data_IF_029778629094
#
_entry.id   IF_029778629094
#
_cell.length_a   1.000
_cell.length_b   1.000
_cell.length_c   1.000
_cell.angle_alpha   90.00
_cell.angle_beta   90.00
_cell.angle_gamma   90.00
#
_symmetry.space_group_name_H-M   'P 1'
#
loop_
_entity.id
_entity.type
_entity.pdbx_description
1 polymer ?
#
# COMPACT_ATOMS: atom_id res chain seq x y z
N UNK A 1 -0.28 17.45 -32.90
CA UNK A 1 -1.19 16.87 -31.53
C UNK A 1 -1.46 15.41 -32.02
N UNK A 2 -1.48 14.31 -31.83
CA UNK A 2 -2.27 12.93 -32.15
C UNK A 2 -3.38 13.38 -31.18
N UNK A 3 -4.50 13.05 -31.43
CA UNK A 3 -5.63 12.77 -31.36
C UNK A 3 -5.13 11.16 -30.59
N UNK A 4 -5.22 11.31 -28.98
CA UNK A 4 -5.42 9.71 -28.33
C UNK A 4 -7.07 9.63 -28.72
N UNK A 5 -7.23 7.93 -29.24
CA UNK A 5 -8.09 7.44 -29.39
C UNK A 5 -8.37 6.93 -28.19
N UNK A 6 -9.61 7.65 -27.92
CA UNK A 6 -10.38 6.91 -26.39
C UNK A 6 -10.46 5.50 -26.31
N UNK A 7 -9.11 5.07 -25.09
CA UNK A 7 -9.24 3.72 -25.49
C UNK A 7 -10.73 3.16 -24.32
N UNK A 8 -11.21 2.30 -25.07
CA UNK A 8 -12.53 1.68 -25.48
C UNK A 8 -12.69 1.13 -23.48
N UNK A 9 -11.64 0.43 -23.17
CA UNK A 9 -11.35 -0.33 -21.89
C UNK A 9 -11.88 1.03 -20.92
N UNK A 10 -11.49 2.11 -20.90
CA UNK A 10 -11.32 3.19 -20.13
C UNK A 10 -12.89 3.65 -19.77
N UNK A 11 -13.57 3.69 -20.98
CA UNK A 11 -14.66 4.35 -21.19
C UNK A 11 -15.36 3.09 -20.72
N UNK A 12 -15.32 1.71 -21.03
CA UNK A 12 -15.93 0.67 -20.45
C UNK A 12 -16.05 0.63 -18.34
N UNK A 13 -14.79 1.24 -18.02
CA UNK A 13 -14.66 1.18 -16.93
C UNK A 13 -15.59 1.92 -15.79
N UNK A 14 -15.90 3.48 -17.04
CA UNK A 14 -16.24 4.33 -16.22
C UNK A 14 -17.61 4.21 -17.13
N UNK A 15 -18.26 3.80 -17.84
CA UNK A 15 -19.72 3.49 -17.78
C UNK A 15 -20.02 2.27 -16.99
N UNK A 16 -19.36 1.43 -16.57
CA UNK A 16 -19.28 0.15 -15.12
C UNK A 16 -19.59 1.06 -14.13
N UNK A 17 -18.60 1.96 -13.65
CA UNK A 17 -18.40 2.57 -12.22
C UNK A 17 -19.67 3.31 -12.55
N UNK A 18 -20.33 4.19 -13.60
CA UNK A 18 -21.51 5.04 -13.47
C UNK A 18 -22.57 4.20 -13.17
N UNK A 19 -22.46 3.11 -13.61
CA UNK A 19 -23.79 1.96 -13.86
C UNK A 19 -23.78 1.12 -12.15
N UNK A 20 -22.66 1.04 -11.56
CA UNK A 20 -22.70 0.36 -9.95
C UNK A 20 -22.73 1.44 -9.09
N UNK A 21 -22.78 2.52 -9.27
CA UNK A 21 -23.19 4.30 -8.48
C UNK A 21 -24.97 4.54 -8.42
N UNK A 22 -25.24 4.20 -9.67
CA UNK A 22 -26.92 4.38 -10.44
C UNK A 22 -27.60 2.97 -9.43
N UNK A 23 -26.71 1.78 -9.65
CA UNK A 23 -27.60 0.67 -9.12
C UNK A 23 -27.60 0.92 -7.16
N UNK A 24 -26.89 1.17 -6.85
CA UNK A 24 -26.37 0.98 -5.26
C UNK A 24 -27.30 1.64 -4.67
N UNK A 25 -28.10 2.60 -4.86
CA UNK A 25 -29.33 3.63 -4.04
C UNK A 25 -30.68 2.94 -4.30
N UNK A 26 -31.02 1.90 -5.07
CA UNK A 26 -32.13 0.59 -5.15
C UNK A 26 -31.54 -0.10 -4.24
N UNK A 27 -30.44 -1.02 -4.45
CA UNK A 27 -29.68 -2.24 -3.39
C UNK A 27 -29.68 -1.51 -2.25
N UNK A 28 -29.32 -0.83 -1.48
CA UNK A 28 -28.89 -0.02 -0.31
C UNK A 28 -30.80 0.10 0.38
N UNK A 29 -31.60 0.38 -0.54
CA UNK A 29 -33.33 0.60 -0.43
C UNK A 29 -33.76 -0.17 0.28
N UNK A 30 -33.18 -1.93 -0.26
CA UNK A 30 -33.51 -2.88 -0.01
C UNK A 30 -33.22 -3.79 1.26
N UNK A 31 -31.77 -3.52 1.83
CA UNK A 31 -31.31 -3.98 3.09
C UNK A 31 -29.12 -3.58 2.79
N UNK A 32 -28.64 -2.77 4.03
CA UNK A 32 -28.24 -2.45 3.72
C UNK A 32 -26.85 -3.50 3.44
N UNK A 33 -26.98 -4.60 4.42
CA UNK A 33 -25.76 -5.68 4.46
C UNK A 33 -25.80 -6.85 3.11
N UNK A 34 -27.32 -6.82 3.01
CA UNK A 34 -27.43 -7.37 1.38
C UNK A 34 -26.89 -6.64 0.75
N UNK A 35 -26.93 -5.29 0.45
CA UNK A 35 -25.91 -4.54 -0.61
C UNK A 35 -24.63 -4.18 -0.32
N UNK A 36 -23.96 -4.58 0.55
CA UNK A 36 -22.38 -4.34 0.95
C UNK A 36 -22.31 -6.17 0.02
N UNK A 37 -23.21 -7.28 0.18
CA UNK A 37 -22.80 -8.91 -0.53
C UNK A 37 -22.51 -8.47 -1.91
N UNK A 38 -24.12 -7.82 -2.19
CA UNK A 38 -24.25 -7.65 -3.99
C UNK A 38 -23.55 -6.51 -4.80
N UNK A 39 -23.08 -6.03 -3.57
CA UNK A 39 -22.02 -4.72 -4.08
C UNK A 39 -20.59 -5.22 -4.35
N UNK A 40 -20.31 -6.45 -3.36
CA UNK A 40 -18.92 -6.88 -3.60
C UNK A 40 -18.67 -7.84 -4.94
N UNK A 41 -19.97 -8.28 -4.87
CA UNK A 41 -19.90 -9.35 -6.61
C UNK A 41 -20.20 -8.43 -7.74
N UNK A 42 -20.53 -7.19 -7.66
CA UNK A 42 -20.64 -6.66 -8.47
C UNK A 42 -19.19 -5.70 -9.20
N UNK A 43 -18.34 -5.48 -8.01
CA UNK A 43 -17.28 -5.57 -8.38
C UNK A 43 -15.75 -6.24 -8.91
N UNK A 44 -16.78 -7.43 -9.61
CA UNK A 44 -15.68 -8.42 -9.96
C UNK A 44 -15.80 -7.81 -11.38
N UNK A 45 -16.36 -6.96 -12.46
CA UNK A 45 -16.28 -6.87 -13.86
C UNK A 45 -15.18 -5.39 -13.64
N UNK A 46 -15.68 -4.79 -12.43
CA UNK A 46 -14.05 -3.23 -12.28
C UNK A 46 -12.77 -4.06 -12.34
N UNK A 47 -12.46 -5.37 -11.31
CA UNK A 47 -11.61 -5.81 -11.37
C UNK A 47 -11.43 -6.43 -12.57
N UNK A 48 -12.01 -7.32 -13.55
CA UNK A 48 -11.38 -7.55 -14.75
C UNK A 48 -11.26 -6.61 -15.25
N UNK A 49 -12.04 -5.62 -15.73
CA UNK A 49 -11.42 -4.50 -16.42
C UNK A 49 -10.38 -3.42 -16.26
N UNK A 50 -9.87 -3.75 -14.88
CA UNK A 50 -8.15 -3.33 -14.89
C UNK A 50 -6.97 -3.85 -14.97
N UNK A 51 -5.97 -3.35 -15.41
CA UNK A 51 -4.90 -3.98 -15.74
C UNK A 51 -4.19 -4.64 -14.86
N UNK A 52 -4.09 -5.66 -14.81
CA UNK A 52 -3.01 -6.60 -13.95
C UNK A 52 -2.16 -7.30 -14.79
N UNK A 53 -0.97 -8.21 -13.34
CA UNK A 53 -0.06 -8.78 -14.21
C UNK A 53 -0.68 -10.17 -14.53
N UNK A 54 -0.17 -10.95 -15.24
CA UNK A 54 -0.94 -12.20 -15.65
C UNK A 54 -0.58 -13.02 -15.12
N UNK A 55 -1.76 -13.07 -13.94
CA UNK A 55 -1.58 -14.62 -13.16
C UNK A 55 -3.28 -14.49 -12.63
N UNK A 56 -4.07 -14.56 -13.41
CA UNK A 56 -5.33 -15.05 -13.61
C UNK A 56 -5.84 -15.54 -11.75
N UNK A 57 -5.68 -16.45 -11.65
CA UNK A 57 -5.84 -17.66 -11.07
C UNK A 57 -5.71 -17.29 -9.55
N UNK A 58 -4.61 -16.50 -9.03
CA UNK A 58 -3.65 -15.54 -7.83
C UNK A 58 -4.45 -14.32 -7.62
N UNK A 59 -4.39 -14.29 -8.78
CA UNK A 59 -5.59 -12.42 -8.40
C UNK A 59 -6.61 -13.00 -8.31
N UNK A 60 -7.57 -13.67 -8.75
CA UNK A 60 -8.98 -14.03 -8.74
C UNK A 60 -8.76 -14.68 -6.81
N UNK A 61 -8.11 -15.13 -6.62
CA UNK A 61 -7.76 -15.83 -5.16
C UNK A 61 -7.58 -14.45 -4.44
N UNK A 62 -6.03 -13.60 -4.48
CA UNK A 62 -6.23 -12.70 -3.78
C UNK A 62 -7.84 -11.33 -3.37
N UNK A 63 -8.81 -11.14 -4.54
CA UNK A 63 -9.76 -10.51 -4.99
C UNK A 63 -10.17 -11.07 -3.99
N UNK A 64 -10.66 -12.62 -3.91
CA UNK A 64 -12.14 -13.30 -3.14
C UNK A 64 -11.76 -13.29 -1.86
N UNK A 65 -10.46 -13.21 -1.51
CA UNK A 65 -9.65 -13.27 0.17
C UNK A 65 -10.06 -11.77 0.66
N UNK A 66 -9.60 -11.05 -0.34
CA UNK A 66 -10.10 -9.17 0.16
C UNK A 66 -11.58 -9.06 0.31
N UNK A 67 -12.44 -9.32 -0.55
CA UNK A 67 -14.00 -9.26 -0.59
C UNK A 67 -14.36 -10.15 1.26
N UNK A 68 -13.77 -11.09 1.46
CA UNK A 68 -13.84 -11.98 2.41
C UNK A 68 -13.57 -11.25 3.61
N UNK A 69 -12.16 -11.09 3.49
CA UNK A 69 -12.13 -9.89 4.71
C UNK A 69 -12.46 -8.80 4.70
N UNK A 70 -13.18 -8.20 3.86
CA UNK A 70 -13.98 -6.87 4.15
C UNK A 70 -15.47 -7.41 4.55
N UNK A 71 -16.05 -8.41 3.98
CA UNK A 71 -17.19 -8.60 4.61
C UNK A 71 -17.15 -8.97 6.38
N UNK A 72 -15.96 -9.96 6.60
CA UNK A 72 -15.97 -9.91 7.85
C UNK A 72 -15.59 -8.41 8.82
N UNK A 73 -14.54 -7.78 8.20
CA UNK A 73 -14.51 -6.65 8.78
C UNK A 73 -15.67 -5.65 8.67
N UNK A 74 -16.61 -6.01 7.88
CA UNK A 74 -17.51 -4.76 7.47
C UNK A 74 -19.17 -5.62 8.82
N UNK A 75 -18.96 -6.81 8.83
CA UNK A 75 -19.61 -7.38 10.13
C UNK A 75 -19.60 -7.44 11.41
N UNK A 76 -18.55 -7.23 11.86
CA UNK A 76 -17.63 -6.73 13.33
C UNK A 76 -17.03 -5.89 13.40
N UNK A 77 -17.12 -4.36 12.47
CA UNK A 77 -15.95 -3.16 13.01
C UNK A 77 -17.04 -2.30 12.93
N UNK A 78 -17.67 -1.35 13.84
CA UNK A 78 -18.43 -0.13 13.68
C UNK A 78 -17.24 0.62 12.58
N UNK A 79 -17.87 1.05 11.54
CA UNK A 79 -17.54 2.49 10.51
C UNK A 79 -16.77 3.62 11.43
N UNK A 80 -17.89 3.54 12.15
CA UNK A 80 -17.57 5.25 13.55
C UNK A 80 -17.13 4.33 14.74
N UNK A 81 -16.17 4.10 14.71
CA UNK A 81 -15.30 3.01 16.18
C UNK A 81 -14.52 4.33 16.81
N UNK A 82 -14.37 5.39 16.05
CA UNK A 82 -13.88 6.29 16.99
C UNK A 82 -13.82 8.04 16.57
N UNK A 83 -13.31 8.84 17.23
CA UNK A 83 -14.35 10.21 17.35
C UNK A 83 -13.89 10.87 16.03
N UNK A 84 -12.93 10.56 15.23
CA UNK A 84 -12.37 10.99 13.99
C UNK A 84 -13.63 10.40 12.88
N UNK A 85 -13.99 9.72 12.87
CA UNK A 85 -15.01 8.87 11.97
C UNK A 85 -16.54 8.91 12.04
N UNK A 86 -17.05 9.14 13.85
CA UNK A 86 -18.11 9.66 13.84
C UNK A 86 -18.06 11.66 13.47
N UNK A 87 -17.36 12.62 13.72
CA UNK A 87 -16.90 13.58 12.84
C UNK A 87 -16.80 13.99 11.86
N UNK A 88 -16.43 12.76 10.51
CA UNK A 88 -16.70 12.87 9.66
C UNK A 88 -18.19 12.41 9.12
N UNK A 89 -18.46 11.80 9.70
CA UNK A 89 -20.22 11.19 9.49
C UNK A 89 -20.93 12.09 9.84
N UNK A 90 -20.59 13.30 11.00
CA UNK A 90 -21.47 14.03 11.11
C UNK A 90 -21.63 15.38 10.01
N UNK A 91 -20.86 15.29 9.28
CA UNK A 91 -21.00 16.28 8.07
C UNK A 91 -22.16 15.94 7.39
N UNK A 92 -22.80 14.36 7.03
CA UNK A 92 -23.60 13.69 6.47
C UNK A 92 -24.43 13.65 6.64
N UNK A 93 -24.85 14.01 8.23
CA UNK A 93 -25.95 13.68 8.46
C UNK A 93 -27.03 15.40 9.12
N UNK A 94 -26.07 16.33 9.48
CA UNK A 94 -26.04 17.72 10.06
C UNK A 94 -26.33 18.47 8.46
N UNK A 95 -25.88 18.36 7.22
CA UNK A 95 -26.09 18.47 5.59
C UNK A 95 -26.86 18.29 5.28
N UNK A 96 -28.73 18.69 5.16
CA UNK A 96 -29.43 18.35 4.54
C UNK A 96 -29.40 17.91 2.72
N UNK A 97 -28.48 19.18 1.97
CA UNK A 97 -28.29 19.04 0.93
C UNK A 97 -26.52 19.38 0.57
N UNK A 98 -26.34 19.32 -0.68
CA UNK A 98 -24.90 19.79 -1.15
C UNK A 98 -24.94 21.46 -1.35
N UNK A 99 -26.06 21.66 -1.53
CA UNK A 99 -25.77 23.36 -1.43
C UNK A 99 -25.82 24.22 -0.02
N UNK A 100 -26.02 23.44 1.32
CA UNK A 100 -25.73 24.11 2.46
C UNK A 100 -24.69 23.43 2.99
N UNK A 101 -24.07 22.24 2.47
CA UNK A 101 -22.55 21.72 2.70
C UNK A 101 -21.15 22.81 1.92
N UNK A 102 -21.27 23.27 0.84
CA UNK A 102 -20.77 23.59 -0.08
C UNK A 102 -19.99 24.81 0.30
N UNK A 103 -21.10 25.88 0.39
CA UNK A 103 -20.28 27.32 1.31
C UNK A 103 -20.00 27.30 2.52
N UNK A 104 -20.58 26.57 2.99
CA UNK A 104 -19.33 25.78 4.76
C UNK A 104 -18.05 25.44 4.49
N UNK A 105 -18.10 24.24 3.40
CA UNK A 105 -16.35 23.88 3.11
C UNK A 105 -15.89 24.74 2.53
N UNK A 106 -16.16 25.90 1.65
CA UNK A 106 -15.53 26.99 0.87
C UNK A 106 -15.09 27.78 2.09
N UNK A 107 -15.91 28.56 3.19
CA UNK A 107 -15.82 29.47 4.22
C UNK A 107 -14.13 29.04 4.71
N UNK A 108 -14.52 27.44 5.33
CA UNK A 108 -13.04 26.86 6.14
C UNK A 108 -12.30 26.94 4.93
N UNK A 109 -12.12 26.65 3.95
CA UNK A 109 -10.56 26.74 3.40
C UNK A 109 -10.46 28.33 3.29
N UNK A 110 -10.94 29.17 2.83
CA UNK A 110 -11.18 30.51 3.06
C UNK A 110 -10.39 30.94 3.96
N UNK A 111 -11.12 30.58 5.24
CA UNK A 111 -10.84 31.09 6.65
C UNK A 111 -9.40 30.78 7.48
N UNK A 112 -9.48 29.20 7.51
CA UNK A 112 -8.43 28.19 8.02
C UNK A 112 -7.65 27.95 7.40
N UNK A 113 -6.98 28.60 5.85
CA UNK A 113 -6.42 27.69 5.18
C UNK A 113 -5.07 27.20 5.84
N UNK A 114 -4.24 27.40 6.95
CA UNK A 114 -3.43 27.23 8.01
C UNK A 114 -3.48 26.44 8.64
N UNK A 115 -4.63 25.86 8.67
CA UNK A 115 -4.95 25.37 10.34
C UNK A 115 -6.69 24.75 9.63
N UNK A 116 -6.16 24.15 8.61
CA UNK A 116 -7.61 23.20 7.65
C UNK A 116 -8.32 22.38 8.40
N UNK A 117 -9.22 22.03 9.20
CA UNK A 117 -9.80 20.66 10.03
C UNK A 117 -9.68 19.67 8.73
N UNK A 118 -8.87 18.83 8.82
CA UNK A 118 -9.17 17.74 7.75
C UNK A 118 -10.95 17.45 7.14
N UNK A 119 -11.81 17.65 8.06
CA UNK A 119 -13.13 17.32 8.33
C UNK A 119 -13.93 18.05 6.53
N UNK A 120 -14.10 19.54 6.47
CA UNK A 120 -14.69 20.02 5.92
C UNK A 120 -13.58 19.33 4.09
N UNK A 121 -12.90 18.82 4.34
CA UNK A 121 -11.80 18.32 2.67
C UNK A 121 -12.48 16.87 2.55
N UNK A 122 -12.64 16.22 3.33
CA UNK A 122 -12.79 14.77 3.48
C UNK A 122 -14.09 15.06 3.03
N UNK A 123 -15.16 15.47 3.50
CA UNK A 123 -16.95 15.61 2.71
C UNK A 123 -16.54 16.15 1.59
N UNK A 124 -15.77 16.52 0.72
CA UNK A 124 -15.89 17.14 -0.77
C UNK A 124 -15.63 15.63 -1.74
N UNK A 125 -15.13 14.94 -0.94
CA UNK A 125 -15.15 13.29 -1.42
C UNK A 125 -16.25 12.34 -1.33
N UNK A 126 -16.98 12.33 0.15
CA UNK A 126 -17.92 11.43 0.24
C UNK A 126 -19.09 11.83 0.01
N UNK A 127 -19.18 13.49 0.86
CA UNK A 127 -20.47 13.81 0.84
C UNK A 127 -21.35 13.85 -0.85
N UNK A 128 -21.06 13.66 -2.31
CA UNK A 128 -21.50 13.81 -2.86
C UNK A 128 -22.21 12.20 -3.58
N UNK A 129 -21.33 11.19 -2.65
CA UNK A 129 -21.82 9.92 -2.81
C UNK A 129 -22.88 9.69 -2.44
N UNK A 130 -22.87 10.22 -0.68
CA UNK A 130 -24.14 9.69 0.49
C UNK A 130 -25.18 10.46 -0.41
N UNK A 131 -25.23 12.22 -0.68
CA UNK A 131 -26.00 13.00 -1.10
C UNK A 131 -27.12 12.56 -2.41
N UNK A 132 -25.99 11.95 -3.24
CA UNK A 132 -26.28 11.89 -4.70
C UNK A 132 -27.30 10.55 -4.70
N UNK A 133 -26.79 9.74 -4.12
CA UNK A 133 -27.46 8.49 -4.03
C UNK A 133 -28.78 8.48 -2.56
N UNK A 134 -28.85 9.30 -1.97
CA UNK A 134 -29.55 9.39 -0.80
C UNK A 134 -29.49 8.04 0.21
N UNK A 135 -28.29 7.77 0.36
CA UNK A 135 -27.62 6.82 1.47
C UNK A 135 -27.28 7.77 2.66
N UNK A 136 -28.12 7.08 3.83
CA UNK A 136 -27.85 7.38 5.68
C UNK A 136 -26.91 6.88 6.18
N UNK A 137 -26.96 5.71 5.55
CA UNK A 137 -26.51 4.58 6.67
C UNK A 137 -24.53 5.18 6.59
N UNK A 138 -23.99 4.27 7.44
CA UNK A 138 -21.97 5.06 7.48
C UNK A 138 -21.41 3.69 6.92
N UNK A 139 -22.03 2.37 6.88
CA UNK A 139 -21.58 1.03 6.23
C UNK A 139 -21.40 1.30 4.54
N UNK A 140 -22.37 2.12 4.29
CA UNK A 140 -21.95 2.80 2.79
C UNK A 140 -20.77 3.39 2.17
N UNK A 141 -19.55 3.83 3.85
CA UNK A 141 -18.57 3.86 3.05
C UNK A 141 -17.72 3.14 2.82
N UNK A 142 -17.96 1.75 3.02
CA UNK A 142 -17.03 0.65 2.74
C UNK A 142 -17.08 0.12 1.18
N UNK A 143 -18.26 0.39 0.56
CA UNK A 143 -18.16 0.28 -0.94
C UNK A 143 -17.77 1.49 -1.10
N UNK A 144 -17.17 2.43 -0.68
CA UNK A 144 -16.34 3.48 -1.87
C UNK A 144 -14.69 2.95 -1.42
N UNK A 145 -14.71 3.18 0.06
CA UNK A 145 -13.24 2.69 0.28
C UNK A 145 -12.88 1.09 -0.22
N UNK A 146 -13.70 0.49 -0.59
CA UNK A 146 -13.51 -0.74 -1.61
C UNK A 146 -13.09 -0.56 -2.78
N UNK A 147 -13.65 0.47 -3.85
CA UNK A 147 -13.30 0.78 -5.03
C UNK A 147 -11.96 1.58 -4.94
N UNK A 148 -11.56 2.52 -3.87
CA UNK A 148 -10.71 2.69 -3.62
C UNK A 148 -9.53 2.02 -3.34
N UNK A 149 -9.21 0.91 -2.89
CA UNK A 149 -8.23 -0.14 -2.10
C UNK A 149 -8.13 -0.64 -3.90
N UNK A 150 -9.47 -1.33 -4.74
CA UNK A 150 -8.56 -1.71 -5.90
C UNK A 150 -7.99 -0.61 -6.45
N UNK A 151 -8.31 0.58 -6.56
CA UNK A 151 -7.17 1.57 -7.19
C UNK A 151 -6.33 1.87 -6.37
N UNK A 152 -5.65 1.82 -5.09
CA UNK A 152 -5.05 1.88 -4.28
C UNK A 152 -4.27 0.79 -5.21
N UNK A 153 -4.37 -0.83 -5.30
CA UNK A 153 -3.55 -1.78 -5.77
C UNK A 153 -3.37 -1.86 -6.94
N UNK A 154 -4.11 -1.04 -7.95
CA UNK A 154 -3.57 -0.63 -9.61
C UNK A 154 -2.67 0.22 -9.91
N UNK A 155 -2.74 1.32 -8.58
CA UNK A 155 -1.63 2.49 -9.22
C UNK A 155 -0.70 1.78 -8.79
N UNK A 156 -0.96 1.05 -7.60
CA UNK A 156 0.86 0.32 -7.02
C UNK A 156 1.37 -0.68 -8.05
N UNK A 157 0.64 -1.33 -8.55
CA UNK A 157 0.89 -2.09 -9.77
C UNK A 157 1.60 -1.44 -10.95
N UNK A 158 0.65 -0.33 -11.50
CA UNK A 158 0.83 0.18 -12.50
C UNK A 158 2.32 1.43 -12.32
N UNK A 159 2.45 1.58 -10.80
CA UNK A 159 3.82 2.09 -10.57
C UNK A 159 5.39 1.35 -10.81
N UNK A 160 4.93 0.07 -10.04
CA UNK A 160 6.27 -0.70 -10.10
C UNK A 160 6.35 -1.65 -12.00
N UNK A 161 5.38 -1.90 -12.47
CA UNK A 161 5.29 -2.60 -13.40
C UNK A 161 6.45 -1.56 -14.56
N UNK A 162 6.10 0.15 -14.69
CA UNK A 162 6.39 1.04 -15.07
C UNK A 162 8.05 1.73 -14.81
N UNK A 163 7.85 1.98 -13.62
CA UNK A 163 9.24 3.02 -12.95
C UNK A 163 10.02 2.01 -11.83
N UNK A 164 9.63 1.24 -11.29
CA UNK A 164 10.55 0.03 -10.91
C UNK A 164 11.56 -0.44 -11.77
N UNK A 165 13.07 0.24 -11.98
CA UNK A 165 14.10 -0.04 -12.23
C UNK A 165 15.11 -0.50 -11.60
N UNK A 166 14.76 -1.08 -10.17
CA UNK A 166 15.72 -1.67 -9.71
C UNK A 166 16.28 -3.22 -9.76
N UNK A 167 17.29 -3.78 -9.74
CA UNK A 167 17.88 -4.62 -9.75
C UNK A 167 17.34 -5.93 -9.63
N UNK A 168 16.34 -7.26 -10.23
CA UNK A 168 15.80 -8.25 -9.67
C UNK A 168 16.78 -9.41 -10.38
N UNK A 169 16.66 -10.71 -9.68
CA UNK A 169 17.26 -11.54 -9.59
C UNK A 169 17.20 -12.14 -10.94
N UNK A 170 18.50 -12.98 -11.83
CA UNK A 170 18.12 -13.27 -13.09
C UNK A 170 17.08 -14.26 -12.86
N UNK A 171 16.31 -14.61 -13.73
CA UNK A 171 15.22 -16.33 -14.08
C UNK A 171 16.34 -17.44 -13.87
N UNK A 172 15.35 -17.94 -12.96
CA UNK A 172 15.66 -20.03 -13.19
C UNK A 172 15.93 -20.21 -14.04
N UNK A 173 15.40 -19.73 -15.39
CA UNK A 173 15.74 -20.60 -16.92
C UNK A 173 15.41 -19.17 -17.50
N UNK A 174 16.63 -18.44 -17.80
CA UNK A 174 16.27 -17.60 -18.46
C UNK A 174 16.26 -17.49 -19.99
N UNK A 175 16.14 -18.49 -20.44
CA UNK A 175 16.14 -19.19 -21.74
C UNK A 175 14.29 -19.01 -22.56
N UNK A 176 13.87 -19.69 -21.61
CA UNK A 176 12.34 -19.70 -21.36
C UNK A 176 11.33 -18.76 -20.82
N UNK A 177 11.61 -17.93 -19.72
CA UNK A 177 10.86 -16.32 -19.50
C UNK A 177 11.65 -15.52 -18.92
N UNK A 178 12.72 -14.67 -19.87
CA UNK A 178 13.18 -13.54 -19.44
C UNK A 178 12.53 -12.68 -18.53
N UNK A 179 11.19 -12.18 -18.17
CA UNK A 179 10.42 -11.45 -17.61
C UNK A 179 9.88 -12.22 -16.27
N UNK A 180 10.22 -13.62 -15.73
CA UNK A 180 9.60 -14.29 -15.17
C UNK A 180 9.62 -13.46 -13.82
N UNK A 181 11.20 -13.08 -13.25
CA UNK A 181 11.16 -12.48 -12.16
C UNK A 181 10.26 -10.82 -11.95
N UNK A 182 10.16 -10.09 -12.96
CA UNK A 182 9.39 -8.71 -12.81
C UNK A 182 8.01 -8.60 -12.62
N UNK A 183 7.53 -10.05 -13.94
CA UNK A 183 6.21 -10.54 -13.37
C UNK A 183 5.96 -11.58 -11.76
N UNK A 184 6.68 -12.17 -11.30
CA UNK A 184 6.76 -12.59 -9.72
C UNK A 184 6.29 -11.59 -8.96
N UNK A 185 7.51 -10.75 -9.08
CA UNK A 185 7.03 -9.46 -7.98
C UNK A 185 6.19 -8.70 -8.21
N UNK A 186 5.42 -8.52 -9.25
CA UNK A 186 4.52 -7.43 -9.66
C UNK A 186 3.08 -8.50 -8.94
N UNK A 187 3.54 -9.81 -9.22
CA UNK A 187 2.13 -10.51 -8.62
C UNK A 187 2.02 -10.87 -7.20
N UNK A 188 3.21 -10.52 -6.62
CA UNK A 188 3.35 -11.08 -5.14
C UNK A 188 3.02 -9.42 -4.52
N UNK A 189 3.58 -8.41 -5.10
CA UNK A 189 3.11 -6.98 -4.82
C UNK A 189 1.56 -6.81 -4.48
N UNK A 190 0.83 -7.20 -6.01
CA UNK A 190 -0.87 -7.13 -5.72
C UNK A 190 -1.19 -7.91 -4.97
N UNK A 191 -1.26 -9.20 -5.05
CA UNK A 191 -1.53 -10.15 -4.54
C UNK A 191 -1.31 -9.46 -2.69
N UNK A 192 0.09 -9.43 -2.20
CA UNK A 192 -0.18 -8.65 -1.06
C UNK A 192 -0.90 -7.37 -0.18
N UNK A 193 -1.15 -6.82 -1.52
CA UNK A 193 -2.07 -5.33 -1.49
C UNK A 193 -2.94 -5.87 -1.04
N UNK A 194 -4.05 -6.83 -2.08
CA UNK A 194 -5.09 -7.29 -1.94
C UNK A 194 -5.46 -8.00 -0.68
N UNK A 195 -4.81 -8.97 -0.08
CA UNK A 195 -4.64 -9.77 1.09
C UNK A 195 -4.22 -9.04 2.33
N UNK A 196 -3.79 -8.06 1.93
CA UNK A 196 -3.30 -6.71 3.46
C UNK A 196 -4.46 -6.57 4.33
N UNK A 197 -4.30 -7.00 6.11
CA UNK A 197 -5.69 -6.79 6.77
C UNK A 197 -5.84 -5.28 7.38
N UNK A 198 -4.13 -4.65 7.10
CA UNK A 198 -4.57 -3.20 7.14
C UNK A 198 -4.96 -2.76 6.38
N UNK A 199 -5.32 -2.52 5.41
CA UNK A 199 -5.84 -2.23 4.23
C UNK A 199 -6.96 -2.43 4.44
N UNK A 200 -7.49 -4.04 4.59
CA UNK A 200 -9.08 -4.00 4.27
C UNK A 200 -9.66 -3.26 5.65
N UNK A 201 -9.12 -3.45 7.01
CA UNK A 201 -9.77 -2.75 8.63
C UNK A 201 -9.58 -1.35 7.90
N UNK A 202 -8.75 -0.55 7.07
CA UNK A 202 -8.94 0.77 7.59
C UNK A 202 -9.84 1.51 6.18
N UNK A 203 -10.11 0.37 5.37
CA UNK A 203 -11.32 0.73 4.15
C UNK A 203 -12.64 0.51 4.65
N UNK A 204 -12.61 -0.49 6.16
CA UNK A 204 -13.90 -0.75 6.47
C UNK A 204 -14.54 0.08 7.54
N UNK A 205 -13.62 1.48 7.83
CA UNK A 205 -13.76 2.70 9.06
C UNK A 205 -14.05 3.98 8.41
N UNK A 206 -14.97 4.67 8.55
CA UNK A 206 -15.33 6.04 8.00
C UNK A 206 -14.24 7.28 7.63
N UNK A 207 -12.81 6.81 7.58
CA UNK A 207 -11.68 7.35 7.72
C UNK A 207 -10.93 8.20 6.44
N UNK A 208 -10.34 9.38 6.47
CA UNK A 208 -9.43 9.57 5.06
C UNK A 208 -8.08 9.14 5.01
N UNK A 209 -7.94 7.72 5.53
CA UNK A 209 -6.73 7.14 5.35
C UNK A 209 -6.53 6.63 4.21
N UNK A 210 -7.52 6.02 3.40
CA UNK A 210 -7.64 4.92 2.04
C UNK A 210 -7.63 5.93 1.13
N UNK A 211 -8.07 7.20 0.76
CA UNK A 211 -7.77 8.36 -0.02
C UNK A 211 -6.96 8.83 0.31
N UNK A 212 -6.09 9.02 1.19
CA UNK A 212 -4.80 9.46 1.59
C UNK A 212 -3.16 8.55 1.09
N UNK A 213 -4.02 7.31 1.00
CA UNK A 213 -2.98 6.82 0.22
C UNK A 213 -3.02 6.60 -1.48
N UNK A 214 -4.46 6.97 -1.88
CA UNK A 214 -4.41 6.91 -3.18
C UNK A 214 -3.87 8.11 -3.41
N UNK A 215 -4.18 9.21 -3.26
CA UNK A 215 -4.00 10.85 -3.40
C UNK A 215 -2.07 10.83 -3.55
N UNK A 216 -1.61 9.95 -2.39
CA UNK A 216 0.34 9.23 -2.38
C UNK A 216 0.26 8.82 -4.09
N UNK A 217 -0.10 7.95 -3.96
CA UNK A 217 0.18 7.16 -5.66
C UNK A 217 0.11 7.78 -6.61
N UNK A 218 -1.10 8.77 -6.62
CA UNK A 218 -1.52 9.12 -7.48
C UNK A 218 -0.54 10.64 -7.84
N UNK A 219 -0.09 11.03 -7.20
CA UNK A 219 0.59 12.54 -7.10
C UNK A 219 1.75 11.72 -7.34
N UNK A 220 2.70 10.85 -6.91
CA UNK A 220 3.68 10.47 -7.26
C UNK A 220 3.87 9.69 -8.95
N UNK A 221 3.00 9.30 -9.31
CA UNK A 221 2.73 8.98 -10.35
C UNK A 221 2.54 9.84 -11.58
N UNK A 222 1.76 11.19 -11.16
CA UNK A 222 1.86 12.86 -11.90
C UNK A 222 2.86 13.47 -12.15
N UNK A 223 3.72 13.20 -10.77
CA UNK A 223 5.10 13.84 -11.25
C UNK A 223 6.07 12.58 -11.57
N UNK A 224 6.13 11.28 -11.61
CA UNK A 224 6.93 10.56 -12.50
C UNK A 224 6.54 10.82 -14.07
N UNK A 225 5.20 11.33 -14.27
CA UNK A 225 4.94 11.90 -15.59
C UNK A 225 5.29 13.33 -16.08
N UNK A 226 5.43 14.01 -15.35
CA UNK A 226 5.68 15.17 -15.19
C UNK A 226 4.81 16.08 -15.62
N UNK A 227 3.42 15.78 -15.48
CA UNK A 227 1.94 16.32 -15.02
C UNK A 227 2.11 17.54 -14.21
N UNK A 228 2.65 18.59 -14.40
CA UNK A 228 2.44 19.51 -12.79
C UNK A 228 1.51 20.14 -12.63
N UNK A 229 0.53 20.16 -13.21
CA UNK A 229 -0.78 21.16 -13.10
C UNK A 229 -1.60 20.08 -12.23
N UNK A 230 -1.77 19.07 -12.72
CA UNK A 230 -2.56 18.44 -12.49
C UNK A 230 -2.19 17.52 -10.49
N UNK A 231 -0.65 17.54 -10.83
CA UNK A 231 0.08 17.37 -9.08
C UNK A 231 -0.42 18.55 -8.12
N UNK A 232 -0.26 19.94 -8.70
CA UNK A 232 -0.43 20.66 -7.37
C UNK A 232 -1.63 20.60 -7.62
N UNK A 233 -2.92 19.97 -8.26
CA UNK A 233 -3.94 19.85 -7.90
C UNK A 233 -4.73 19.02 -6.64
N UNK A 234 -4.08 17.95 -7.23
CA UNK A 234 -3.90 16.73 -6.36
C UNK A 234 -3.57 16.90 -5.08
N UNK A 235 -1.91 17.43 -5.14
CA UNK A 235 -1.19 17.94 -3.57
C UNK A 235 -2.12 18.84 -2.82
N UNK A 236 -3.19 19.87 -3.42
CA UNK A 236 -3.58 20.44 -2.57
C UNK A 236 -4.73 19.92 -1.71
N UNK A 237 -5.29 19.46 -2.59
CA UNK A 237 -6.46 18.40 -1.99
C UNK A 237 -5.50 17.53 -0.73
N UNK A 238 -4.31 16.48 -1.40
CA UNK A 238 -3.85 15.50 -0.32
C UNK A 238 -3.24 16.33 1.18
N UNK A 239 -2.85 17.56 0.87
CA UNK A 239 -2.46 17.96 2.30
C UNK A 239 -3.31 18.76 3.15
N UNK A 240 -4.77 19.13 2.06
CA UNK A 240 -5.81 19.39 3.30
C UNK A 240 -6.18 18.80 3.77
N UNK A 241 -6.15 17.66 3.45
CA UNK A 241 -6.59 15.97 4.02
C UNK A 241 -5.91 15.78 4.97
N UNK A 242 -4.45 16.12 4.39
CA UNK A 242 -3.26 15.43 5.88
C UNK A 242 -1.71 15.79 5.58
N UNK A 243 -1.24 17.40 6.60
CA UNK A 243 -0.87 18.27 6.23
C UNK A 243 0.39 17.45 5.50
N UNK A 244 1.13 16.32 6.18
CA UNK A 244 2.74 15.77 6.11
C UNK A 244 2.23 14.66 4.22
N UNK A 245 1.46 15.11 3.43
CA UNK A 245 0.82 14.09 2.46
C UNK A 245 2.50 14.61 1.14
N UNK A 246 2.95 15.57 1.23
CA UNK A 246 3.47 16.40 0.49
C UNK A 246 5.00 14.98 0.60
N UNK A 247 4.78 14.89 1.93
CA UNK A 247 6.13 14.02 2.32
C UNK A 247 6.14 12.59 1.51
N UNK A 248 4.83 11.99 2.34
CA UNK A 248 5.39 10.51 1.53
C UNK A 248 5.30 10.49 -0.11
N UNK A 249 4.38 11.25 -0.86
CA UNK A 249 4.20 11.55 -1.80
C UNK A 249 5.84 11.91 -2.74
N UNK A 250 6.42 12.88 -2.55
CA UNK A 250 8.06 13.14 -2.44
C UNK A 250 8.93 11.91 -2.54
N UNK A 251 8.84 11.13 -1.31
CA UNK A 251 9.55 9.54 -1.20
C UNK A 251 9.24 8.73 -2.03
N UNK A 252 7.72 8.37 -2.50
CA UNK A 252 7.48 7.43 -3.11
C UNK A 252 8.25 8.10 -4.99
N UNK A 253 8.08 9.15 -5.00
CA UNK A 253 8.30 10.06 -6.29
C UNK A 253 10.10 9.51 -6.56
N UNK A 254 10.94 9.70 -5.13
CA UNK A 254 12.51 9.68 -5.41
C UNK A 254 12.39 8.33 -5.66
N UNK A 255 11.68 7.28 -4.79
CA UNK A 255 12.45 5.94 -4.33
C UNK A 255 12.26 5.57 -6.06
N UNK A 256 11.27 5.94 -6.90
CA UNK A 256 10.84 5.19 -8.74
C UNK A 256 11.54 6.04 -9.11
N UNK A 257 11.91 7.29 -9.19
CA UNK A 257 12.81 7.97 -10.01
C UNK A 257 14.48 7.71 -9.87
N UNK A 258 14.93 7.24 -8.56
CA UNK A 258 16.18 6.66 -8.13
C UNK A 258 17.30 7.20 -7.96
N UNK A 259 16.29 8.85 -7.38
CA UNK A 259 17.37 9.99 -7.39
C UNK A 259 18.06 9.90 -5.95
N UNK A 260 18.93 8.93 -5.49
CA UNK A 260 19.56 9.00 -4.08
C UNK A 260 20.17 10.39 -3.71
N UNK A 261 20.61 11.02 -4.42
CA UNK A 261 21.16 12.13 -4.34
C UNK A 261 20.12 13.29 -3.70
N UNK A 262 18.88 13.00 -4.10
CA UNK A 262 17.64 14.01 -4.01
C UNK A 262 16.84 13.29 -2.40
N UNK A 263 17.07 12.09 -2.67
CA UNK A 263 16.54 11.36 -1.37
C UNK A 263 17.32 11.71 -0.37
N UNK A 264 19.06 12.06 0.28
CA UNK A 264 20.22 11.64 0.91
C UNK A 264 19.51 13.27 1.21
N UNK A 265 19.42 14.43 0.14
CA UNK A 265 19.53 15.92 0.72
C UNK A 265 18.01 16.25 1.53
N UNK A 266 16.88 15.57 1.07
CA UNK A 266 15.31 15.58 1.68
C UNK A 266 15.40 14.95 3.12
N UNK A 267 16.01 14.07 3.53
CA UNK A 267 16.39 13.12 4.57
C UNK A 267 17.45 14.06 5.81
N UNK A 268 18.94 14.64 4.98
CA UNK A 268 19.00 15.38 6.02
C UNK A 268 18.67 16.77 6.36
N UNK A 269 17.48 17.46 5.24
CA UNK A 269 17.09 18.42 5.71
C UNK A 269 15.75 18.06 6.77
N UNK A 270 15.11 16.70 6.86
CA UNK A 270 14.13 16.27 7.51
C UNK A 270 14.86 16.10 8.82
N UNK A 271 16.26 15.67 9.55
CA UNK A 271 17.04 15.14 10.02
C UNK A 271 16.75 16.68 10.71
N UNK A 272 17.69 17.60 10.26
CA UNK A 272 18.26 18.86 10.50
C UNK A 272 17.12 19.52 11.46
N UNK A 273 15.72 19.81 10.42
CA UNK A 273 14.26 20.19 11.10
C UNK A 273 13.70 19.50 12.53
N UNK A 274 14.13 18.28 12.34
CA UNK A 274 13.79 17.71 13.61
C UNK A 274 14.40 17.83 14.82
N UNK A 275 16.22 18.24 14.72
CA UNK A 275 17.15 18.14 15.91
C UNK A 275 16.81 19.78 16.11
N UNK A 276 16.39 20.98 15.49
CA UNK A 276 16.21 22.28 15.84
C UNK A 276 15.05 22.32 16.88
N UNK A 277 14.06 21.43 16.37
CA UNK A 277 12.45 21.46 16.72
C UNK A 277 12.54 21.31 17.92
N UNK A 278 12.93 19.82 18.15
CA UNK A 278 12.47 18.76 19.50
C UNK A 278 14.16 18.26 20.06
N UNK A 279 14.90 18.75 19.28
CA UNK A 279 16.44 18.09 19.61
C UNK A 279 16.64 16.91 19.44
N UNK A 280 18.22 16.35 19.83
CA UNK A 280 18.68 14.98 19.11
C UNK A 280 18.41 14.04 19.50
N UNK A 281 17.33 13.71 20.52
CA UNK A 281 16.36 12.83 21.05
C UNK A 281 15.72 12.44 19.85
N UNK A 282 14.85 13.16 19.42
CA UNK A 282 13.76 12.95 18.27
C UNK A 282 14.87 12.46 16.72
N UNK A 283 16.30 12.04 16.90
CA UNK A 283 16.79 11.69 15.74
C UNK A 283 16.66 9.58 16.14
N UNK A 284 17.15 9.50 17.72
CA UNK A 284 16.25 8.03 18.09
C UNK A 284 15.69 7.88 17.93
N UNK A 285 14.32 8.35 18.08
CA UNK A 285 12.75 7.98 18.10
C UNK A 285 12.49 8.23 16.59
N UNK A 286 12.82 8.67 15.69
CA UNK A 286 12.63 8.41 14.24
C UNK A 286 13.42 7.59 14.08
N UNK A 287 14.42 6.77 13.94
CA UNK A 287 15.40 5.36 14.08
C UNK A 287 14.40 4.72 14.33
N UNK A 288 14.14 4.61 15.96
CA UNK A 288 13.01 3.29 16.55
C UNK A 288 11.17 3.26 15.74
N UNK A 289 11.39 4.50 15.23
CA UNK A 289 9.77 4.49 14.30
C UNK A 289 10.03 4.50 13.37
N UNK A 290 11.05 4.42 12.43
CA UNK A 290 11.35 3.68 11.01
C UNK A 290 11.50 2.11 11.27
N UNK A 291 11.38 1.29 12.45
CA UNK A 291 11.13 0.17 12.68
C UNK A 291 9.63 -0.39 12.93
N UNK A 292 9.59 0.79 13.70
CA UNK A 292 8.25 0.24 13.95
C UNK A 292 7.11 0.49 12.80
N UNK A 293 7.30 1.36 12.27
CA UNK A 293 6.68 0.99 10.94
C UNK A 293 6.17 -0.49 10.26
N UNK A 294 7.08 -1.17 10.14
CA UNK A 294 7.15 -2.73 9.83
C UNK A 294 6.24 -3.56 11.14
N UNK A 295 6.62 -3.58 12.29
CA UNK A 295 5.86 -4.33 13.93
C UNK A 295 4.87 -3.53 13.71
N UNK A 296 4.30 -2.64 13.42
CA UNK A 296 3.25 -1.97 13.71
C UNK A 296 1.65 -2.67 13.09
N UNK A 297 0.91 -3.11 14.08
CA UNK A 297 0.40 -3.02 15.61
C UNK A 297 1.75 -4.03 16.34
N UNK A 298 2.19 -3.72 17.44
CA UNK A 298 2.88 -4.26 18.23
C UNK A 298 2.80 -5.83 18.62
N UNK A 299 3.55 -6.99 18.08
CA UNK A 299 3.40 -8.24 18.06
C UNK A 299 3.94 -8.72 20.25
N UNK A 300 4.26 -7.91 20.34
CA UNK A 300 4.72 -8.38 22.10
C UNK A 300 3.84 -7.46 22.73
N UNK A 301 2.28 -6.81 22.40
CA UNK A 301 1.43 -6.45 23.03
C UNK A 301 0.72 -7.68 23.26
N UNK A 302 0.06 -8.43 23.78
CA UNK A 302 -0.87 -9.43 23.92
C UNK A 302 -2.15 -8.80 23.94
N UNK A 303 -2.98 -7.39 24.05
CA UNK A 303 -3.93 -7.02 23.37
C UNK A 303 -4.03 -6.77 22.20
N UNK A 304 -2.87 -7.02 21.13
CA UNK A 304 -3.32 -7.10 19.76
C UNK A 304 -3.28 -8.20 19.63
N UNK A 305 -3.68 -9.63 20.26
CA UNK A 305 -3.75 -10.56 19.78
C UNK A 305 -5.18 -10.99 19.77
N UNK A 306 -6.44 -10.54 20.24
CA UNK A 306 -7.27 -10.14 20.17
C UNK A 306 -8.03 -10.64 19.60
N UNK A 307 -9.07 -11.51 19.11
CA UNK A 307 -9.68 -11.23 17.08
C UNK A 307 -9.87 -10.06 16.38
N UNK A 308 -10.48 -8.89 16.89
CA UNK A 308 -10.67 -8.24 16.26
C UNK A 308 -9.06 -7.27 15.43
N UNK A 309 -7.77 -7.35 16.05
CA UNK A 309 -6.31 -7.00 15.89
C UNK A 309 -5.82 -7.98 15.28
N UNK A 310 -6.24 -9.45 15.57
CA UNK A 310 -5.32 -10.68 15.20
C UNK A 310 -4.21 -10.69 13.85
N UNK A 311 -5.85 -10.68 13.06
CA UNK A 311 -5.13 -10.87 11.42
C UNK A 311 -4.42 -9.47 11.48
N UNK A 312 -4.03 -7.96 11.51
CA UNK A 312 -3.39 -6.98 11.17
C UNK A 312 -2.11 -7.18 12.11
N UNK A 313 -1.84 -7.54 13.42
CA UNK A 313 -0.76 -8.40 14.07
C UNK A 313 -0.01 -9.69 13.39
N UNK A 314 -0.81 -10.83 12.33
CA UNK A 314 -0.23 -11.33 12.08
C UNK A 314 0.66 -10.36 10.68
N UNK A 315 -0.07 -9.58 10.14
CA UNK A 315 0.56 -8.70 9.16
C UNK A 315 1.78 -7.89 9.77
N UNK A 316 2.15 -7.64 10.93
CA UNK A 316 3.10 -7.19 11.68
C UNK A 316 4.34 -8.09 11.47
N UNK A 317 3.89 -9.29 12.27
CA UNK A 317 5.09 -10.52 11.94
C UNK A 317 5.07 -10.40 10.67
N UNK A 318 4.88 -10.68 9.55
CA UNK A 318 5.17 -10.89 8.20
C UNK A 318 6.11 -9.61 8.12
N UNK A 319 5.67 -8.35 8.11
CA UNK A 319 6.24 -7.15 7.76
C UNK A 319 7.76 -7.25 8.75
N UNK A 320 7.99 -7.91 10.10
CA UNK A 320 9.19 -7.43 10.57
C UNK A 320 9.98 -8.79 10.15
N UNK A 321 9.41 -10.21 9.79
CA UNK A 321 9.99 -11.08 9.41
C UNK A 321 10.53 -11.06 8.03
N UNK A 322 9.98 -9.66 6.60
CA UNK A 322 10.36 -9.29 5.54
C UNK A 322 11.57 -8.23 5.77
N UNK A 323 11.42 -7.40 6.86
CA UNK A 323 12.74 -6.65 7.42
C UNK A 323 13.83 -7.12 7.81
N UNK A 324 13.72 -8.40 8.63
CA UNK A 324 15.44 -9.23 9.00
C UNK A 324 15.63 -9.57 7.48
N UNK A 325 14.70 -10.25 6.91
CA UNK A 325 15.21 -10.84 5.56
C UNK A 325 15.76 -9.94 4.45
N UNK A 326 15.00 -8.84 4.79
CA UNK A 326 15.68 -7.44 3.90
C UNK A 326 17.10 -6.95 3.73
N UNK A 327 17.43 -6.97 5.36
CA UNK A 327 19.06 -6.48 6.05
C UNK A 327 20.12 -7.95 5.69
N UNK A 328 19.28 -9.07 5.93
CA UNK A 328 19.90 -9.93 5.27
C UNK A 328 20.51 -10.22 3.89
N UNK A 329 19.91 -9.73 2.56
CA UNK A 329 19.74 -9.54 1.41
C UNK A 329 20.56 -8.18 0.90
N UNK A 330 20.40 -7.27 2.12
CA UNK A 330 21.37 -6.11 1.48
C UNK A 330 22.75 -6.51 2.16
N UNK A 331 23.65 -7.77 3.19
CA UNK A 331 24.49 -7.83 3.44
C UNK A 331 25.05 -8.65 1.83
N UNK A 332 24.08 -9.95 1.65
CA UNK A 332 24.53 -11.01 0.72
C UNK A 332 24.88 -10.18 -0.85
N UNK A 333 24.07 -9.21 -1.53
CA UNK A 333 23.48 -9.30 -2.51
C UNK A 333 24.30 -7.30 -2.73
N UNK A 334 25.31 -7.69 -3.60
CA UNK A 334 25.42 -6.17 -3.71
C UNK A 334 24.84 -5.40 -4.83
N UNK A 335 23.86 -6.17 -5.48
CA UNK A 335 22.97 -5.05 -6.66
C UNK A 335 21.99 -4.48 -6.02
N UNK A 336 21.38 -5.36 -4.34
CA UNK A 336 19.84 -4.89 -3.32
C UNK A 336 20.29 -3.62 -2.80
N UNK A 337 21.66 -3.07 -2.77
CA UNK A 337 22.21 -2.23 -1.52
C UNK A 337 21.24 -0.89 -2.19
N UNK A 338 20.90 -0.72 -3.44
CA UNK A 338 20.68 0.79 -3.75
C UNK A 338 19.19 0.82 -3.74
N UNK A 339 18.61 -0.59 -3.69
CA UNK A 339 16.96 -0.84 -3.45
C UNK A 339 17.24 -0.24 -1.87
N UNK A 340 17.52 -1.44 -1.08
CA UNK A 340 17.36 -1.16 0.08
C UNK A 340 17.62 0.10 1.01
N UNK A 341 18.43 0.31 0.50
CA UNK A 341 19.41 1.70 0.97
C UNK A 341 18.41 3.10 0.64
N UNK A 342 17.94 3.02 -0.20
CA UNK A 342 17.04 4.19 -0.72
C UNK A 342 15.66 3.81 0.25
N UNK A 343 14.84 2.67 0.00
CA UNK A 343 13.98 2.10 0.89
C UNK A 343 14.15 2.96 2.46
N UNK A 344 15.10 2.40 3.10
CA UNK A 344 15.49 3.03 3.97
C UNK A 344 15.70 4.86 4.57
N UNK A 345 16.26 5.41 3.37
CA UNK A 345 16.44 6.74 3.64
C UNK A 345 14.99 7.38 3.57
N UNK A 346 14.06 6.71 2.31
CA UNK A 346 12.53 7.43 2.58
C UNK A 346 11.75 6.86 3.31
N UNK A 347 11.28 5.86 4.23
CA UNK A 347 11.08 5.75 5.33
C UNK A 347 11.71 6.28 6.26
N UNK A 348 13.08 6.47 6.17
CA UNK A 348 13.24 7.49 7.78
C UNK A 348 12.70 8.64 7.53
N UNK A 349 13.07 9.08 6.15
CA UNK A 349 12.49 10.50 6.09
C UNK A 349 10.90 10.74 6.64
N UNK A 350 10.39 9.76 5.93
CA UNK A 350 9.21 9.93 6.64
C UNK A 350 8.91 10.04 8.30
N UNK A 351 9.27 8.72 8.95
CA UNK A 351 9.53 8.89 10.13
C UNK A 351 9.73 9.90 10.93
N UNK A 352 11.46 10.82 10.18
CA UNK A 352 11.41 12.28 10.76
C UNK A 352 9.77 13.03 10.97
N UNK A 353 9.26 13.48 9.91
CA UNK A 353 7.83 14.06 9.68
C UNK A 353 7.10 12.90 10.77
N UNK A 354 7.05 12.14 11.30
CA UNK A 354 5.92 11.72 12.07
C UNK A 354 6.10 12.05 13.60
N UNK A 355 7.51 11.71 13.83
CA UNK A 355 8.00 12.37 14.99
C UNK A 355 7.90 13.92 15.13
N UNK A 356 7.87 14.68 14.14
CA UNK A 356 7.71 16.49 14.14
C UNK A 356 5.75 16.30 14.29
N UNK A 357 5.24 15.65 13.84
CA UNK A 357 3.95 15.39 14.22
C UNK A 357 3.61 14.96 15.67
N UNK A 358 4.14 13.96 15.81
CA UNK A 358 3.51 13.15 17.24
C UNK A 358 4.07 14.43 18.56
N UNK A 359 5.27 15.20 17.90
CA UNK A 359 5.92 16.48 18.97
C UNK A 359 4.88 17.30 19.23
N UNK A 360 4.48 17.77 18.11
CA UNK A 360 3.16 18.87 18.15
C UNK A 360 2.20 18.13 18.94
N UNK A 361 1.68 17.09 19.16
CA UNK A 361 0.30 16.83 19.62
C UNK A 361 0.69 16.76 21.22
N UNK A 362 1.95 15.88 21.31
CA UNK A 362 2.27 15.62 22.71
C UNK A 362 3.18 16.81 23.67
N UNK A 363 2.96 17.62 22.80
CA UNK A 363 3.61 19.30 23.54
C UNK A 363 2.31 20.16 23.76
N UNK A 364 1.41 19.96 22.85
CA UNK A 364 -0.12 20.49 22.77
C UNK A 364 -0.91 19.99 24.07
N UNK A 365 -0.60 19.02 24.44
CA UNK A 365 -1.34 17.68 25.65
C UNK A 365 -0.38 18.35 27.14
N UNK A 366 0.80 18.94 27.27
CA UNK A 366 1.56 19.61 28.37
C UNK A 366 2.10 18.36 28.78
N UNK A 367 2.31 17.08 27.70
CA UNK A 367 3.01 15.97 28.11
C UNK A 367 4.49 16.21 27.98
N UNK A 368 5.10 15.38 28.75
CA UNK A 368 6.74 15.38 28.46
C UNK A 368 7.77 14.25 27.53
N UNK A 369 8.17 15.00 26.68
CA UNK A 369 8.46 14.29 24.91
C UNK A 369 9.94 13.69 25.91
N UNK A 370 9.77 12.57 25.66
CA UNK A 370 10.77 11.27 26.37
C UNK A 370 11.13 10.34 24.90
N UNK A 371 12.10 9.70 25.64
CA UNK A 371 12.71 8.80 24.42
C UNK A 371 11.42 7.55 24.34
N UNK A 372 11.14 7.19 23.19
CA UNK A 372 10.01 6.39 22.54
C UNK A 372 8.64 6.90 22.59
N UNK A 373 8.36 8.01 22.90
CA UNK A 373 7.18 8.86 22.70
C UNK A 373 7.10 9.66 20.86
N UNK A 374 6.49 8.13 20.60
CA UNK A 374 5.96 8.98 19.41
C UNK A 374 4.15 9.43 18.39
N UNK A 375 3.72 9.40 19.63
CA UNK A 375 2.44 10.39 19.81
C UNK A 375 1.73 9.07 19.43
N UNK A 376 0.15 8.96 19.35
CA UNK A 376 -0.86 8.43 18.90
C UNK A 376 -1.28 7.87 17.90
N UNK A 377 -1.73 6.47 17.67
CA UNK A 377 -2.27 6.12 16.76
C UNK A 377 -1.48 5.62 15.26
N UNK A 378 -0.38 4.92 15.50
CA UNK A 378 0.75 4.61 14.80
C UNK A 378 0.50 4.13 14.01
N UNK A 379 -0.52 2.96 13.69
CA UNK A 379 -1.26 2.27 12.95
C UNK A 379 -1.77 3.10 11.63
N UNK A 380 -2.44 4.04 11.83
CA UNK A 380 -3.51 4.42 11.15
C UNK A 380 -2.28 4.97 10.42
N UNK A 381 -1.19 6.02 10.83
CA UNK A 381 -0.10 6.94 10.58
C UNK A 381 1.30 5.69 9.61
N UNK A 382 0.69 4.86 9.62
CA UNK A 382 1.84 3.65 9.07
C UNK A 382 0.99 3.32 7.49
N UNK A 383 -0.16 3.65 7.26
CA UNK A 383 -1.23 3.45 5.72
C UNK A 383 -0.30 3.95 4.56
N UNK A 384 -0.27 5.28 4.90
CA UNK A 384 0.54 5.73 3.54
C UNK A 384 1.54 5.29 3.13
N UNK A 385 2.65 4.38 4.06
CA UNK A 385 3.66 3.84 3.53
C UNK A 385 3.33 2.34 3.18
N UNK A 386 2.29 1.40 3.41
CA UNK A 386 2.00 0.29 3.06
C UNK A 386 2.50 0.26 1.74
N UNK A 387 1.71 0.61 0.62
CA UNK A 387 2.65 -0.03 -0.59
C UNK A 387 3.92 0.21 -0.43
N UNK A 388 4.54 1.13 -0.16
CA UNK A 388 5.92 0.68 -0.19
C UNK A 388 6.78 -0.15 0.65
N UNK A 389 6.18 -0.62 1.53
CA UNK A 389 6.63 -1.67 2.72
C UNK A 389 6.33 -3.63 1.70
N UNK A 390 4.88 -3.09 0.90
CA UNK A 390 4.76 -4.07 0.37
C UNK A 390 5.67 -4.39 -0.23
N UNK A 391 5.98 -3.34 -1.35
CA UNK A 391 7.11 -3.44 -2.28
C UNK A 391 8.36 -3.56 -2.05
N UNK A 392 8.82 -3.25 -0.73
CA UNK A 392 10.00 -4.07 -0.41
C UNK A 392 10.08 -5.74 -0.03
N UNK A 393 8.65 -6.25 0.84
CA UNK A 393 8.36 -7.38 0.60
C UNK A 393 8.32 -8.07 -0.14
N UNK A 394 7.90 -7.60 -1.62
CA UNK A 394 7.52 -8.65 -2.48
C UNK A 394 9.25 -8.38 -3.09
N UNK A 395 10.23 -7.27 -3.74
CA UNK A 395 11.15 -7.42 -3.52
C UNK A 395 12.21 -8.61 -3.17
N UNK A 396 12.20 -8.49 -1.29
CA UNK A 396 12.63 -9.44 -0.35
C UNK A 396 12.28 -11.31 -1.05
N UNK A 397 11.26 -11.29 -1.17
CA UNK A 397 10.66 -12.73 -1.18
C UNK A 397 10.79 -12.96 -2.58
N UNK A 398 11.11 -11.81 -3.57
CA UNK A 398 11.82 -12.95 -5.08
C UNK A 398 13.33 -12.99 -4.94
N UNK A 399 14.30 -12.07 -4.10
CA UNK A 399 15.03 -12.88 -3.79
C UNK A 399 15.48 -13.97 -3.00
N UNK A 400 14.74 -14.09 -1.88
CA UNK A 400 14.58 -15.12 -1.13
C UNK A 400 14.43 -16.34 -1.74
N UNK A 401 13.87 -16.74 -2.71
CA UNK A 401 13.52 -17.93 -3.95
C UNK A 401 14.43 -17.95 -4.89
N UNK A 402 15.25 -16.84 -5.12
CA UNK A 402 16.41 -16.81 -5.59
C UNK A 402 17.96 -17.67 -4.58
N UNK A 403 17.57 -17.46 -3.41
CA UNK A 403 18.45 -17.76 -2.17
C UNK A 403 18.43 -19.12 -2.15
N UNK A 404 17.37 -19.84 -2.22
CA UNK A 404 16.46 -21.10 -1.85
C UNK A 404 16.54 -22.06 -3.19
N UNK A 405 16.52 -21.45 -4.13
CA UNK A 405 16.88 -22.31 -5.42
C UNK A 405 18.08 -23.04 -5.96
N UNK A 406 19.21 -21.93 -5.35
CA UNK A 406 20.47 -21.86 -5.74
C UNK A 406 21.11 -22.98 -4.96
N UNK A 407 20.87 -23.31 -3.51
CA UNK A 407 20.77 -24.00 -2.88
C UNK A 407 20.54 -25.92 -3.11
N UNK A 408 19.35 -25.82 -3.47
CA UNK A 408 18.86 -26.89 -4.24
C UNK A 408 19.29 -27.42 -5.05
N UNK A 409 19.94 -26.43 -5.89
CA UNK A 409 20.89 -27.09 -7.50
C UNK A 409 22.59 -27.52 -6.83
N UNK A 410 22.62 -27.17 -5.62
CA UNK A 410 24.21 -27.03 -5.28
C UNK A 410 24.13 -29.13 -4.30
N UNK A 411 22.73 -28.99 -4.16
CA UNK A 411 22.34 -30.69 -3.38
C UNK A 411 22.74 -31.86 -4.62
N UNK A 412 24.29 -32.55 -4.84
CA UNK A 412 24.34 -32.48 -6.13
C UNK A 412 23.96 -33.84 -6.70
N UNK A 413 23.56 -34.39 -7.77
CA UNK A 413 24.31 -35.12 -9.08
C UNK A 413 25.27 -35.70 -8.17
N UNK A 414 25.71 -35.96 -7.35
CA UNK A 414 26.66 -36.89 -6.86
C UNK A 414 26.51 -38.89 -6.93
N UNK A 415 24.78 -38.96 -7.31
CA UNK A 415 24.53 -40.44 -7.55
C UNK A 415 24.77 -41.12 -8.67
N UNK A 416 25.07 -40.02 -9.67
CA UNK A 416 25.12 -40.28 -11.13
C UNK A 416 26.42 -40.89 -11.62
N UNK A 417 27.87 -40.42 -10.81
CA UNK A 417 29.29 -40.65 -11.31
C UNK A 417 29.31 -41.82 -10.63
N UNK A 418 29.10 -42.34 -9.54
CA UNK A 418 29.36 -43.82 -9.34
C UNK A 418 29.06 -45.02 -9.66
N UNK A 419 27.96 -45.06 -10.72
CA UNK A 419 27.11 -46.21 -11.04
C UNK A 419 27.63 -47.07 -12.39
N UNK A 420 29.05 -45.95 -12.80
CA UNK A 420 29.11 -47.09 -14.27
C UNK A 420 30.76 -47.52 -14.14
N UNK A 421 31.06 -48.10 -12.87
CA UNK A 421 32.11 -48.97 -12.80
C UNK A 421 31.96 -49.97 -11.85
N UNK A 422 31.57 -50.77 -12.46
CA UNK A 422 31.77 -52.74 -12.28
C UNK A 422 30.75 -53.12 -13.11
N UNK A 423 31.94 -53.69 -13.57
CA UNK A 423 31.67 -55.29 -14.30
C UNK A 423 31.16 -55.25 -15.33
N UNK A 424 32.39 -55.47 -16.22
CA UNK A 424 32.49 -56.48 -17.65
C UNK A 424 33.66 -57.54 -18.21
N UNK A 425 34.18 -57.81 -17.18
CA UNK A 425 35.16 -58.72 -17.19
C UNK A 425 34.78 -60.05 -18.59
N UNK A 426 35.84 -60.36 -19.64
CA UNK A 426 35.42 -61.76 -20.23
C UNK A 426 35.11 -61.74 -21.57
N UNK A 427 36.09 -62.18 -22.59
CA UNK A 427 36.00 -62.67 -23.68
C UNK A 427 36.89 -62.78 -24.93
N UNK A 428 37.53 -63.72 -24.94
CA UNK A 428 38.57 -63.80 -26.19
C UNK A 428 37.77 -64.65 -27.18
N UNK A 429 37.37 -64.10 -28.49
CA UNK A 429 37.43 -65.67 -29.32
C UNK A 429 38.63 -64.95 -30.34
N UNK A 430 39.42 -65.65 -30.45
CA UNK A 430 39.96 -65.87 -31.82
C UNK A 430 39.66 -66.40 -33.38
N UNK A 431 40.37 -66.00 -34.49
CA UNK A 431 39.48 -67.23 -35.61
C UNK A 431 38.43 -66.54 -36.56
N UNK A 432 38.99 -66.41 -37.72
CA UNK A 432 38.82 -67.16 -39.10
C UNK A 432 38.07 -66.09 -39.83
N UNK A 433 38.28 -65.84 -41.07
CA UNK A 433 38.35 -65.88 -42.18
C UNK A 433 36.82 -66.70 -42.75
N UNK A 434 35.86 -65.88 -43.38
CA UNK A 434 35.75 -65.93 -44.39
C UNK A 434 34.57 -64.79 -44.87
#
# INVERSE_FOLDING_TARGET
MRVERIDLRTVTVLAYALMLALTARWVFALDETIAIVVYSGLLLPVFALLRWPNAPVLLMTGFTAMLVGKLIYGATVDPLAGPDEIHYFEQVTTFQTLSDYMPYAMEHIRTQWMNISAVPIFGLLYMPFFKWLQLEDPMAIILLNTVLLLLIVNAAYRMNDKWFKYVLPPSTKPELDPEQSQRTFAVITVFGLMVSPSLMYMSSLFAKDITCVLLGLYGAILMLRKQWIVFVLVMLYATGLRDYAIIYTISFYLLYAQRLRGALIIMIGAVGLIVLQVGPLAVINAGMLSVFLFISPNPSNLGNWEPKLFLRTLEALFMAAMLAMSVFHYFKFKETRRFYLMAAIVIFTYACVLVLVGYATVTGRSLDYGLGTIGDNMVRKKLPVVPVIYTISAYTLVWCRHSFSMKHLKIPTIQRKNASSSNATGGDYDAGTR
#
